data_IF_861099576112
#
_entry.id   IF_861099576112
#
_cell.length_a   1.000
_cell.length_b   1.000
_cell.length_c   1.000
_cell.angle_alpha   90.00
_cell.angle_beta   90.00
_cell.angle_gamma   90.00
#
_symmetry.space_group_name_H-M   'P 1'
#
loop_
_entity.id
_entity.type
_entity.pdbx_description
1 polymer ?
#
# COMPACT_ATOMS: atom_id res chain seq x y z
N UNK A 1 12.94 -5.99 -30.49
CA UNK A 1 11.97 -5.20 -30.38
C UNK A 1 10.96 -4.89 -29.38
N UNK A 2 10.56 -4.00 -28.41
CA UNK A 2 9.90 -4.23 -27.13
C UNK A 2 8.54 -4.54 -27.68
N UNK A 3 8.11 -5.58 -26.68
CA UNK A 3 6.59 -5.59 -27.19
C UNK A 3 6.05 -4.17 -26.58
N UNK A 4 5.06 -3.63 -27.26
CA UNK A 4 3.87 -3.12 -26.02
C UNK A 4 2.98 -3.93 -25.47
N UNK A 5 2.43 -3.66 -24.36
CA UNK A 5 1.79 -4.30 -23.63
C UNK A 5 0.25 -3.29 -23.09
N UNK A 6 0.65 -1.79 -23.16
CA UNK A 6 -0.55 -0.77 -22.62
C UNK A 6 -1.32 -1.20 -23.36
N UNK A 7 -1.95 -1.87 -24.27
CA UNK A 7 -3.76 -1.72 -24.86
C UNK A 7 -3.88 -3.31 -24.41
N UNK A 8 -3.14 -4.08 -23.60
CA UNK A 8 -3.58 -5.60 -22.79
C UNK A 8 -4.45 -5.42 -21.63
N UNK A 9 -5.45 -6.45 -21.23
CA UNK A 9 -5.82 -6.18 -19.72
C UNK A 9 -4.52 -6.55 -18.92
N UNK A 10 -5.21 -5.92 -17.82
CA UNK A 10 -4.41 -5.70 -16.60
C UNK A 10 -3.70 -7.33 -16.36
N UNK A 11 -4.55 -8.37 -16.34
CA UNK A 11 -3.94 -9.64 -15.51
C UNK A 11 -2.78 -9.85 -16.82
N UNK A 12 -2.56 -9.86 -18.20
CA UNK A 12 -2.02 -10.08 -18.97
C UNK A 12 -0.78 -9.00 -18.83
N UNK A 13 -0.27 -7.91 -18.48
CA UNK A 13 0.12 -6.90 -18.13
C UNK A 13 0.77 -7.57 -16.90
N UNK A 14 0.27 -8.05 -15.97
CA UNK A 14 0.79 -8.23 -14.57
C UNK A 14 1.64 -9.35 -15.16
N UNK A 15 1.73 -10.34 -16.13
CA UNK A 15 2.84 -11.18 -16.67
C UNK A 15 3.79 -11.12 -17.18
N UNK A 16 3.37 -9.67 -18.44
CA UNK A 16 4.43 -10.40 -19.43
C UNK A 16 5.26 -8.89 -19.24
N UNK A 17 4.61 -7.28 -18.70
CA UNK A 17 5.60 -6.55 -18.74
C UNK A 17 6.67 -6.78 -17.22
N UNK A 18 8.48 -6.04 -18.26
CA UNK A 18 9.23 -6.72 -17.71
C UNK A 18 9.40 -8.20 -17.27
N UNK A 19 8.69 -8.71 -18.04
CA UNK A 19 9.41 -10.46 -18.03
C UNK A 19 10.27 -10.53 -19.50
N UNK A 20 11.28 -9.96 -20.05
CA UNK A 20 11.87 -10.20 -21.03
C UNK A 20 13.00 -11.25 -20.80
N UNK A 21 12.86 -12.21 -22.15
CA UNK A 21 13.59 -13.36 -22.27
C UNK A 21 14.86 -12.93 -21.88
N UNK A 22 16.07 -13.27 -21.27
CA UNK A 22 17.48 -13.13 -21.47
C UNK A 22 17.61 -13.12 -22.59
N UNK A 23 18.79 -12.51 -23.05
CA UNK A 23 19.14 -12.22 -24.58
C UNK A 23 20.11 -13.16 -24.86
N UNK A 24 21.16 -13.30 -23.45
CA UNK A 24 22.43 -14.28 -23.49
C UNK A 24 22.56 -15.77 -23.56
N UNK A 25 21.27 -16.17 -22.60
CA UNK A 25 20.93 -17.20 -22.54
C UNK A 25 19.46 -17.91 -23.37
N UNK A 26 18.41 -17.13 -23.97
CA UNK A 26 17.48 -17.42 -23.87
C UNK A 26 16.44 -17.50 -22.91
N UNK A 27 16.53 -17.51 -21.51
CA UNK A 27 15.48 -17.85 -20.50
C UNK A 27 14.64 -16.86 -20.84
N UNK A 28 13.10 -17.94 -20.68
CA UNK A 28 12.15 -17.37 -20.64
C UNK A 28 11.64 -16.62 -19.55
N UNK A 29 12.55 -16.92 -18.05
CA UNK A 29 12.32 -16.12 -16.76
C UNK A 29 13.26 -15.45 -16.36
N UNK A 30 12.98 -14.16 -16.00
CA UNK A 30 14.33 -13.63 -15.70
C UNK A 30 15.34 -14.41 -14.80
N UNK A 31 16.43 -14.04 -14.83
CA UNK A 31 17.83 -14.16 -14.12
C UNK A 31 17.82 -13.37 -13.06
N UNK A 32 18.51 -13.73 -11.51
CA UNK A 32 18.90 -13.09 -10.76
C UNK A 32 20.37 -12.60 -10.68
N UNK A 33 20.46 -11.30 -10.89
CA UNK A 33 21.81 -10.70 -11.32
C UNK A 33 22.52 -9.84 -9.75
N UNK A 34 22.82 -11.01 -8.97
CA UNK A 34 23.77 -10.69 -7.83
C UNK A 34 24.64 -9.70 -7.96
N UNK A 35 25.00 -9.19 -9.00
CA UNK A 35 26.12 -7.98 -9.37
C UNK A 35 25.74 -6.70 -8.52
N UNK A 36 27.31 -6.17 -7.51
CA UNK A 36 27.22 -4.34 -7.59
C UNK A 36 27.61 -3.68 -8.39
N UNK A 37 27.96 -4.20 -9.41
CA UNK A 37 29.04 -3.35 -10.32
C UNK A 37 28.84 -4.04 -11.41
N UNK A 38 29.34 -2.98 -12.83
CA UNK A 38 28.88 -3.55 -14.46
C UNK A 38 30.18 -3.04 -14.77
N UNK A 39 30.35 -3.18 -16.20
CA UNK A 39 31.76 -3.27 -16.71
C UNK A 39 30.62 -1.95 -17.55
N UNK A 40 31.92 -0.80 -17.45
CA UNK A 40 31.59 0.78 -17.41
C UNK A 40 32.46 0.39 -19.34
N UNK A 41 31.77 1.62 -19.28
CA UNK A 41 32.77 1.63 -21.68
C UNK A 41 33.85 2.62 -21.25
N UNK A 42 34.77 2.14 -22.10
CA UNK A 42 36.56 2.80 -22.05
C UNK A 42 36.55 4.10 -22.05
N UNK A 43 35.36 4.87 -22.52
CA UNK A 43 35.50 6.58 -21.97
C UNK A 43 33.72 6.90 -21.53
N UNK A 44 34.39 6.97 -20.36
CA UNK A 44 33.16 6.98 -19.52
C UNK A 44 33.27 8.58 -19.27
N UNK A 45 33.61 9.78 -19.84
CA UNK A 45 33.10 11.14 -20.13
C UNK A 45 32.30 11.31 -19.83
N UNK A 46 31.06 10.93 -21.12
CA UNK A 46 29.94 11.15 -21.57
C UNK A 46 28.64 10.79 -20.71
N UNK A 47 29.35 9.47 -19.27
CA UNK A 47 28.45 9.09 -18.35
C UNK A 47 27.17 9.68 -17.51
N UNK A 48 25.96 9.43 -17.76
CA UNK A 48 24.97 9.66 -16.20
C UNK A 48 25.74 8.88 -15.46
N UNK A 49 26.34 9.39 -13.87
CA UNK A 49 26.45 8.41 -13.32
C UNK A 49 25.57 8.02 -12.65
N UNK A 50 24.49 8.87 -11.76
CA UNK A 50 23.31 8.97 -11.75
C UNK A 50 21.95 8.06 -12.93
N UNK A 51 22.01 7.93 -13.73
CA UNK A 51 21.08 7.10 -15.00
C UNK A 51 20.87 5.70 -14.27
N UNK A 52 19.48 5.76 -14.44
CA UNK A 52 18.71 4.32 -13.58
C UNK A 52 19.28 3.32 -14.72
N UNK A 53 19.53 3.66 -16.02
CA UNK A 53 19.36 2.88 -17.48
C UNK A 53 20.69 2.43 -17.38
N UNK A 54 21.53 2.86 -16.77
CA UNK A 54 22.72 2.54 -17.05
C UNK A 54 23.33 0.78 -15.82
N UNK A 55 23.81 0.57 -15.63
CA UNK A 55 24.13 -0.44 -15.22
C UNK A 55 25.74 -0.11 -14.44
N UNK A 56 25.82 0.74 -13.85
CA UNK A 56 27.10 1.35 -13.15
C UNK A 56 27.27 0.49 -11.86
N UNK A 57 26.47 0.69 -10.84
CA UNK A 57 26.59 -0.17 -9.80
C UNK A 57 25.08 -0.31 -8.98
N UNK A 58 24.90 -1.35 -8.28
CA UNK A 58 23.29 -1.88 -8.21
C UNK A 58 22.69 -0.97 -7.30
N UNK A 59 22.88 -0.08 -6.01
CA UNK A 59 22.90 1.31 -5.86
C UNK A 59 21.60 1.88 -6.53
N UNK A 60 22.31 2.12 -7.50
CA UNK A 60 21.68 3.64 -8.70
C UNK A 60 20.60 3.19 -9.28
N UNK A 61 20.81 1.49 -9.64
CA UNK A 61 19.65 0.73 -10.20
C UNK A 61 20.59 -0.24 -10.52
N UNK A 62 19.66 -1.77 -11.09
CA UNK A 62 20.16 -2.89 -11.61
C UNK A 62 19.39 -3.52 -12.58
N UNK A 63 20.08 -4.66 -13.10
CA UNK A 63 18.95 -5.28 -14.19
C UNK A 63 17.50 -5.83 -13.36
N UNK A 64 17.01 -6.58 -12.10
CA UNK A 64 16.25 -6.86 -11.51
C UNK A 64 14.91 -5.79 -10.77
N UNK A 65 15.97 -4.40 -10.39
CA UNK A 65 15.18 -3.56 -10.22
C UNK A 65 14.51 -2.76 -11.50
N UNK A 66 15.23 -2.31 -12.22
CA UNK A 66 14.44 -2.29 -13.41
C UNK A 66 13.39 -2.66 -14.02
N UNK A 67 13.64 -4.11 -14.43
CA UNK A 67 12.41 -4.93 -14.65
C UNK A 67 11.26 -4.82 -13.34
N UNK A 68 11.32 -4.33 -12.38
CA UNK A 68 10.55 -4.51 -11.37
C UNK A 68 9.66 -2.98 -11.37
N UNK A 69 10.85 -2.05 -12.04
CA UNK A 69 9.93 -0.38 -12.14
C UNK A 69 8.88 -0.63 -13.28
N UNK A 70 9.28 -1.16 -14.28
CA UNK A 70 9.03 -1.32 -15.36
C UNK A 70 7.51 -2.05 -15.31
N UNK A 71 7.16 -3.05 -14.27
CA UNK A 71 6.03 -3.43 -14.05
C UNK A 71 5.36 -2.75 -13.37
N UNK A 72 5.76 -2.16 -12.21
CA UNK A 72 4.98 -1.61 -11.12
C UNK A 72 4.28 0.12 -12.17
N UNK A 73 5.03 0.37 -12.45
CA UNK A 73 4.64 1.86 -13.22
C UNK A 73 3.36 1.40 -14.62
N UNK A 74 3.72 0.34 -15.14
CA UNK A 74 2.58 -0.32 -15.88
C UNK A 74 1.52 -0.30 -15.57
N UNK A 75 2.03 -1.31 -14.29
CA UNK A 75 0.48 -1.37 -13.28
C UNK A 75 -0.52 -0.30 -13.07
N UNK A 76 0.16 0.59 -12.16
CA UNK A 76 -0.06 1.46 -11.34
C UNK A 76 -0.72 2.83 -12.58
N UNK A 77 0.07 3.02 -13.98
CA UNK A 77 -0.56 3.41 -14.94
C UNK A 77 0.31 4.61 -14.64
N UNK A 78 1.40 4.69 -14.01
CA UNK A 78 2.55 6.16 -14.28
C UNK A 78 3.48 6.34 -15.28
N UNK A 79 3.87 7.24 -15.74
CA UNK A 79 4.72 6.67 -16.74
C UNK A 79 6.37 6.30 -16.41
N UNK A 80 6.67 6.26 -14.90
CA UNK A 80 7.78 6.10 -14.68
C UNK A 80 7.66 5.56 -12.73
N UNK A 81 8.65 4.43 -12.59
CA UNK A 81 8.49 4.35 -10.81
C UNK A 81 10.11 3.79 -10.74
N UNK A 82 10.31 4.15 -9.08
CA UNK A 82 11.44 3.97 -8.46
C UNK A 82 11.10 2.46 -7.29
N UNK A 83 12.15 1.46 -7.28
CA UNK A 83 12.04 0.53 -6.24
C UNK A 83 12.87 0.84 -5.39
N UNK A 84 12.40 0.42 -4.03
CA UNK A 84 12.70 0.97 -2.78
C UNK A 84 12.49 -0.46 -1.89
N UNK A 85 13.88 -0.69 -0.65
CA UNK A 85 14.04 -1.86 0.23
C UNK A 85 12.01 -1.95 1.02
N UNK A 86 11.76 -1.07 1.46
CA UNK A 86 10.27 -1.03 2.07
C UNK A 86 9.30 0.08 1.48
N UNK A 87 8.19 0.19 2.05
CA UNK A 87 7.03 1.10 1.90
C UNK A 87 7.41 2.02 2.41
N UNK A 88 7.93 2.35 3.84
CA UNK A 88 8.61 3.03 4.22
C UNK A 88 9.60 3.66 3.98
N UNK A 89 10.91 3.03 2.87
CA UNK A 89 11.51 3.88 1.91
C UNK A 89 10.99 4.44 1.10
N UNK A 90 10.15 4.02 0.69
CA UNK A 90 9.41 4.63 -0.44
C UNK A 90 8.87 5.87 0.19
N UNK A 91 8.05 6.03 0.90
CA UNK A 91 7.28 7.17 1.39
C UNK A 91 8.58 8.24 1.97
N UNK A 92 9.97 7.71 2.78
CA UNK A 92 10.94 8.68 3.15
C UNK A 92 10.93 9.29 2.13
N UNK A 93 11.46 8.05 1.15
CA UNK A 93 12.14 9.02 -0.41
C UNK A 93 11.55 10.14 -1.15
N UNK A 94 9.71 10.04 -1.40
CA UNK A 94 9.16 10.59 -1.70
C UNK A 94 9.56 12.32 -0.89
N UNK A 95 8.76 12.01 0.15
CA UNK A 95 8.74 13.29 1.06
C UNK A 95 10.24 14.08 1.19
N UNK A 96 11.62 13.62 1.42
CA UNK A 96 12.59 13.92 1.48
C UNK A 96 13.07 14.90 0.22
N UNK A 97 12.70 13.95 -0.95
CA UNK A 97 12.70 14.95 -2.41
C UNK A 97 11.76 16.31 -2.12
N UNK A 98 10.71 15.93 -1.62
CA UNK A 98 9.65 16.78 -2.62
C UNK A 98 9.51 17.52 -1.35
N UNK A 99 10.14 17.90 0.16
CA UNK A 99 9.39 18.69 1.17
C UNK A 99 11.01 19.34 1.70
N UNK A 100 11.31 20.82 1.89
CA UNK A 100 11.95 21.35 2.48
C UNK A 100 11.68 22.17 3.96
N UNK A 101 12.72 22.25 4.50
CA UNK A 101 12.38 23.04 5.91
C UNK A 101 11.44 24.17 5.37
N UNK A 102 10.80 24.59 6.43
CA UNK A 102 9.07 25.74 6.65
C UNK A 102 8.57 24.88 5.41
N UNK A 103 8.25 23.89 4.48
CA UNK A 103 7.04 23.38 3.93
C UNK A 103 6.11 23.07 4.90
N UNK A 104 4.69 23.04 4.58
CA UNK A 104 3.57 22.53 5.19
C UNK A 104 2.57 21.19 4.80
N UNK A 105 2.72 20.26 5.37
CA UNK A 105 2.00 18.80 4.51
C UNK A 105 0.63 18.74 5.40
N UNK A 106 -0.72 18.29 4.75
CA UNK A 106 -1.71 18.12 5.30
C UNK A 106 -1.82 16.71 5.01
N UNK A 107 -1.70 15.33 6.28
CA UNK A 107 -1.99 13.96 5.93
C UNK A 107 -3.17 13.32 6.75
N UNK A 108 -4.12 12.23 6.20
CA UNK A 108 -4.86 11.86 7.08
C UNK A 108 -4.49 11.48 8.28
N UNK A 109 -5.76 11.84 9.24
CA UNK A 109 -5.58 11.32 10.54
C UNK A 109 -5.55 9.69 10.24
N UNK A 110 -5.79 9.22 9.63
CA UNK A 110 -5.82 7.28 8.89
C UNK A 110 -5.07 7.11 8.63
N UNK A 111 -3.62 6.98 8.76
CA UNK A 111 -2.93 6.76 7.92
C UNK A 111 -1.89 5.35 8.54
N UNK A 112 -1.23 4.89 7.51
CA UNK A 112 0.12 3.82 8.13
C UNK A 112 0.86 4.69 9.44
N UNK A 113 1.04 3.50 10.92
CA UNK A 113 1.83 3.94 11.84
C UNK A 113 3.22 5.10 11.34
N UNK A 114 3.89 4.35 10.78
CA UNK A 114 5.06 4.88 10.14
C UNK A 114 4.87 6.40 9.52
N UNK A 115 3.82 6.30 8.86
CA UNK A 115 3.62 7.98 7.68
C UNK A 115 3.33 8.80 9.05
N UNK A 116 2.41 8.39 10.18
CA UNK A 116 2.09 9.58 11.19
C UNK A 116 3.33 9.88 12.17
N UNK A 117 4.46 8.72 12.00
CA UNK A 117 5.67 9.02 13.15
C UNK A 117 6.44 10.03 12.26
N UNK A 118 6.74 9.31 11.33
CA UNK A 118 7.43 10.65 9.97
C UNK A 118 6.88 11.78 10.16
N UNK A 119 6.04 12.45 10.02
CA UNK A 119 5.17 13.86 9.88
C UNK A 119 5.19 14.26 11.47
N UNK A 120 4.62 13.36 12.22
CA UNK A 120 4.05 13.86 13.63
C UNK A 120 5.43 13.95 14.52
N UNK A 121 6.39 12.78 14.17
CA UNK A 121 7.65 12.94 15.24
C UNK A 121 8.74 13.31 14.93
N UNK A 122 9.00 12.50 13.54
CA UNK A 122 10.42 13.21 12.90
C UNK A 122 10.60 13.94 12.15
N UNK A 123 10.01 14.39 11.53
CA UNK A 123 10.22 15.12 10.20
C UNK A 123 10.09 17.00 11.03
N UNK A 124 9.01 17.00 11.68
CA UNK A 124 8.78 18.64 12.45
C UNK A 124 9.55 18.62 13.27
N UNK A 125 10.26 18.12 14.23
CA UNK A 125 10.91 18.48 15.07
C UNK A 125 12.53 18.57 14.24
N UNK A 126 13.45 17.47 13.80
CA UNK A 126 13.99 17.55 13.01
C UNK A 126 14.87 18.51 11.45
N UNK A 127 13.85 18.68 10.96
CA UNK A 127 13.89 18.96 9.66
C UNK A 127 12.99 20.21 9.45
N UNK A 128 12.17 20.71 10.62
CA UNK A 128 11.06 21.91 10.40
C UNK A 128 10.42 21.93 9.39
N UNK A 129 9.94 20.62 9.01
CA UNK A 129 8.75 20.51 8.28
C UNK A 129 6.84 20.58 9.19
N UNK A 130 6.06 21.61 8.58
CA UNK A 130 5.23 21.96 9.62
C UNK A 130 4.00 20.87 8.80
N UNK A 131 3.43 20.28 9.93
CA UNK A 131 2.28 19.29 9.63
C UNK A 131 0.94 19.44 10.24
N UNK A 132 -0.05 19.17 9.49
CA UNK A 132 -1.67 18.89 10.02
C UNK A 132 -1.92 17.40 9.59
N UNK A 133 -2.96 17.15 10.61
CA UNK A 133 -3.32 16.13 10.78
C UNK A 133 -4.81 16.37 10.18
N UNK A 134 -5.25 15.60 9.55
CA UNK A 134 -6.91 16.13 8.92
C UNK A 134 -7.79 14.82 8.79
N UNK A 135 -8.76 14.95 9.22
CA UNK A 135 -10.50 13.60 8.13
C UNK A 135 -9.75 13.73 6.72
N UNK A 136 -9.29 13.00 5.85
CA UNK A 136 -9.03 13.35 4.55
C UNK A 136 -10.51 12.83 3.65
N UNK A 137 -11.57 12.26 4.47
CA UNK A 137 -12.33 11.91 4.17
C UNK A 137 -13.55 13.32 4.01
N UNK A 138 -13.30 14.24 4.64
CA UNK A 138 -13.87 15.73 4.72
C UNK A 138 -13.06 16.83 4.20
N UNK A 139 -13.50 17.16 3.08
CA UNK A 139 -13.14 18.09 2.24
C UNK A 139 -13.39 19.72 2.27
N UNK A 140 -13.97 19.73 3.39
CA UNK A 140 -13.68 21.23 4.09
C UNK A 140 -12.81 21.41 4.98
N UNK A 141 -12.58 20.05 5.97
CA UNK A 141 -11.41 19.99 6.70
C UNK A 141 -10.50 20.01 6.08
N UNK A 142 -9.69 19.77 4.75
CA UNK A 142 -8.69 19.76 4.21
C UNK A 142 -8.55 21.52 3.73
N UNK A 143 -10.16 21.82 3.33
CA UNK A 143 -9.18 23.26 2.24
C UNK A 143 -9.47 24.29 3.68
N UNK A 144 -9.70 24.06 5.02
CA UNK A 144 -9.66 24.87 6.29
C UNK A 144 -8.44 24.87 6.50
N UNK A 145 -7.41 23.63 6.54
CA UNK A 145 -5.75 23.21 6.76
C UNK A 145 -4.77 23.62 5.83
N UNK A 146 -5.64 24.51 4.58
CA UNK A 146 -4.59 24.68 3.54
C UNK A 146 -4.02 26.58 3.87
N UNK A 147 -2.53 26.08 3.93
CA UNK A 147 -1.70 27.63 4.41
C UNK A 147 -0.70 27.56 3.11
N UNK A 148 -0.01 28.78 2.58
CA UNK A 148 0.33 29.53 1.35
C UNK A 148 1.92 28.27 1.03
N UNK A 149 2.15 27.95 2.28
CA UNK A 149 3.25 27.14 2.85
C UNK A 149 3.08 25.34 2.10
N UNK A 150 1.76 25.22 2.15
CA UNK A 150 1.33 23.80 1.94
C UNK A 150 2.18 23.39 0.67
N UNK A 151 2.80 22.17 0.52
CA UNK A 151 3.45 21.68 -0.63
C UNK A 151 2.34 20.31 -0.58
N UNK A 152 1.95 19.44 0.38
CA UNK A 152 1.87 18.05 -0.25
C UNK A 152 0.68 17.60 0.61
N UNK A 153 -0.48 17.41 0.11
CA UNK A 153 -1.60 16.49 0.62
C UNK A 153 -0.95 14.80 0.28
N UNK A 154 -1.07 14.63 1.74
CA UNK A 154 -0.78 12.61 1.77
C UNK A 154 -2.00 11.91 2.58
N UNK A 155 -2.78 11.09 1.87
CA UNK A 155 -3.68 10.09 2.46
C UNK A 155 -3.62 8.55 1.85
N UNK A 156 -4.35 7.92 2.70
CA UNK A 156 -4.44 6.45 2.55
C UNK A 156 -5.86 6.04 1.92
N UNK A 157 -6.67 5.48 1.28
CA UNK A 157 -7.57 4.80 0.85
C UNK A 157 -7.87 3.34 0.48
N UNK A 158 -8.19 2.61 0.58
CA UNK A 158 -8.67 2.76 1.89
C UNK A 158 -8.00 2.59 3.08
N UNK A 159 -8.32 3.53 4.62
CA UNK A 159 -7.37 3.85 5.26
C UNK A 159 -7.19 3.29 6.23
N UNK A 160 -5.42 2.37 6.88
CA UNK A 160 -5.14 1.72 7.75
C UNK A 160 -5.45 2.67 9.01
N UNK A 161 -6.60 2.01 10.05
CA UNK A 161 -7.21 0.51 10.10
C UNK A 161 -8.54 0.65 9.92
N UNK A 162 -8.83 1.75 9.85
CA UNK A 162 -10.25 1.99 10.18
C UNK A 162 -11.22 1.72 8.81
N UNK A 163 -10.74 1.50 7.29
CA UNK A 163 -11.07 0.93 5.94
C UNK A 163 -11.80 2.38 5.73
N UNK A 164 -11.78 3.63 5.88
CA UNK A 164 -11.89 5.18 5.78
C UNK A 164 -11.67 5.30 4.24
N UNK A 165 -12.69 6.15 3.27
CA UNK A 165 -12.76 5.81 1.71
C UNK A 165 -12.54 7.59 1.78
N UNK A 166 -11.08 7.96 1.33
CA UNK A 166 -11.11 9.31 0.54
C UNK A 166 -11.83 9.58 -0.96
N UNK A 167 -12.23 10.87 -0.61
CA UNK A 167 -12.88 11.07 -2.43
C UNK A 167 -11.39 11.64 -3.25
N UNK A 168 -10.76 10.84 -4.13
CA UNK A 168 -9.32 10.64 -4.71
C UNK A 168 -9.93 12.18 -5.66
N UNK A 169 -11.01 12.05 -6.67
CA UNK A 169 -10.89 13.39 -7.85
C UNK A 169 -11.39 14.59 -7.11
N UNK A 170 -11.82 14.44 -5.71
CA UNK A 170 -12.28 15.64 -4.81
C UNK A 170 -10.60 16.60 -4.57
N UNK A 171 -10.19 15.47 -3.60
CA UNK A 171 -8.76 16.15 -3.05
C UNK A 171 -7.81 16.79 -4.30
N UNK A 172 -7.54 16.17 -5.25
CA UNK A 172 -7.17 16.37 -6.30
C UNK A 172 -7.38 17.49 -6.63
N UNK A 173 -8.70 17.44 -7.10
CA UNK A 173 -9.07 18.96 -7.74
C UNK A 173 -8.76 20.45 -6.56
N UNK A 174 -9.03 19.77 -5.67
CA UNK A 174 -8.66 21.37 -4.62
C UNK A 174 -7.31 21.24 -4.65
N UNK A 175 -6.44 20.53 -3.99
CA UNK A 175 -4.95 20.66 -3.91
C UNK A 175 -4.50 20.94 -5.31
N UNK A 176 -4.68 20.98 -6.68
CA UNK A 176 -4.14 21.21 -7.83
C UNK A 176 -4.79 23.14 -7.94
N UNK A 177 -6.19 23.28 -7.73
CA UNK A 177 -6.48 24.52 -7.94
C UNK A 177 -5.87 25.61 -6.27
N UNK A 178 -5.08 25.03 -6.05
CA UNK A 178 -3.56 25.68 -4.37
C UNK A 178 -2.60 25.13 -5.06
N UNK A 179 -2.14 24.97 -6.75
CA UNK A 179 -0.89 24.42 -6.53
C UNK A 179 0.02 23.37 -5.53
N UNK A 180 -0.63 22.46 -4.79
CA UNK A 180 -0.78 21.82 -3.65
C UNK A 180 -0.26 19.99 -4.70
N UNK A 181 1.05 19.71 -4.55
CA UNK A 181 1.08 18.52 -4.38
C UNK A 181 0.08 16.87 -4.00
N UNK A 182 0.00 15.88 -4.69
CA UNK A 182 -0.95 14.82 -4.29
C UNK A 182 -0.30 13.62 -3.64
N UNK A 183 0.28 13.15 -3.10
CA UNK A 183 0.26 11.68 -2.74
C UNK A 183 -0.69 10.58 -2.25
N UNK A 184 -0.88 9.70 -2.53
CA UNK A 184 -1.29 8.37 -2.16
C UNK A 184 -0.77 7.34 -1.65
N UNK A 185 -1.09 6.36 -0.86
CA UNK A 185 -1.13 5.42 -0.46
C UNK A 185 -1.66 4.19 -0.87
N UNK A 186 -1.35 3.31 -2.29
CA UNK A 186 -1.98 2.85 -2.40
C UNK A 186 -2.49 0.81 -1.54
N UNK A 187 -1.33 0.78 -0.98
CA UNK A 187 -0.97 -0.39 -0.06
C UNK A 187 -2.56 -1.05 -0.38
N UNK A 188 -3.40 -0.79 0.15
CA UNK A 188 -4.68 -1.20 0.79
C UNK A 188 -5.41 -1.89 -0.52
N UNK A 189 -5.88 -1.08 -1.26
CA UNK A 189 -6.43 -1.04 -2.57
C UNK A 189 -5.78 -2.24 -3.11
N UNK A 190 -4.49 -1.60 -4.02
CA UNK A 190 -3.64 -2.33 -5.24
C UNK A 190 -3.68 -1.64 -6.37
N UNK A 191 -3.09 -1.33 -7.02
CA UNK A 191 -3.39 -1.16 -8.46
C UNK A 191 -4.28 -1.97 -9.09
N UNK A 192 -5.04 -3.22 -8.73
CA UNK A 192 -5.43 -4.32 -9.35
C UNK A 192 -7.60 -3.52 -8.94
N UNK A 193 -7.48 -3.00 -7.69
CA UNK A 193 -8.80 -2.24 -7.23
C UNK A 193 -8.89 -0.95 -8.04
N UNK A 194 -7.55 0.12 -7.47
CA UNK A 194 -7.64 1.64 -7.53
C UNK A 194 -6.80 2.21 -7.74
N UNK A 195 -6.37 2.88 -9.74
CA UNK A 195 -5.40 3.71 -9.81
C UNK A 195 -5.08 5.02 -9.61
N UNK A 196 -4.83 5.48 -8.33
CA UNK A 196 -5.18 7.22 -7.61
C UNK A 196 -4.42 7.84 -9.35
N UNK A 197 -3.31 7.49 -10.13
CA UNK A 197 -3.16 8.02 -11.26
C UNK A 197 -3.83 8.90 -11.77
N UNK A 198 -5.03 7.72 -12.44
CA UNK A 198 -6.06 7.82 -13.17
C UNK A 198 -6.92 8.92 -12.79
N UNK A 199 -7.00 8.91 -11.03
CA UNK A 199 -7.85 10.64 -10.70
C UNK A 199 -6.64 11.83 -10.82
N UNK A 200 -5.19 11.61 -11.30
CA UNK A 200 -4.82 12.48 -10.69
C UNK A 200 -3.82 13.14 -9.99
N UNK A 201 -3.66 11.80 -9.15
CA UNK A 201 -2.72 11.69 -8.08
C UNK A 201 -1.01 12.18 -8.50
N UNK A 202 -1.03 12.95 -8.02
CA UNK A 202 1.14 12.98 -8.45
C UNK A 202 1.94 12.17 -8.25
N UNK A 203 1.69 11.63 -7.36
CA UNK A 203 2.42 10.59 -6.28
C UNK A 203 1.61 9.46 -6.20
N UNK A 204 1.95 7.75 -6.45
CA UNK A 204 1.29 6.92 -5.77
C UNK A 204 2.58 5.67 -5.01
N UNK A 205 1.96 5.95 -3.52
CA UNK A 205 3.32 4.80 -2.98
C UNK A 205 2.25 3.69 -2.64
N UNK A 206 3.12 2.12 -3.00
CA UNK A 206 3.15 1.07 -2.68
C UNK A 206 4.20 0.54 -1.93
N UNK A 207 3.07 -0.28 -0.53
CA UNK A 207 4.23 -1.30 -0.63
C UNK A 207 4.14 -2.50 -1.01
N UNK A 208 5.59 -2.95 -1.79
CA UNK A 208 5.41 -4.00 -2.36
C UNK A 208 5.47 -5.67 -1.57
N UNK A 209 5.92 -5.03 -0.53
CA UNK A 209 5.98 -6.34 0.68
C UNK A 209 3.99 -6.99 0.68
N UNK A 210 2.97 -6.46 0.55
CA UNK A 210 1.66 -6.49 0.66
C UNK A 210 1.11 -7.39 -0.52
N UNK A 211 0.09 -7.08 -0.65
CA UNK A 211 -0.43 -7.76 -2.11
C UNK A 211 0.34 -8.25 -3.41
N UNK A 212 1.27 -6.89 -3.41
CA UNK A 212 1.82 -7.11 -4.97
C UNK A 212 2.96 -8.52 -4.79
N UNK A 213 3.54 -8.79 -4.15
CA UNK A 213 4.36 -9.75 -3.63
C UNK A 213 3.49 -10.99 -3.14
N UNK A 214 2.86 -10.88 -2.19
CA UNK A 214 1.80 -11.73 -1.94
C UNK A 214 2.12 -13.13 -1.62
N UNK A 215 3.53 -13.19 -0.96
CA UNK A 215 3.64 -14.76 -0.50
C UNK A 215 4.67 -14.40 1.20
N UNK A 216 4.84 -13.51 1.51
CA UNK A 216 5.54 -12.77 3.09
C UNK A 216 6.81 -13.38 2.68
N UNK A 217 7.57 -13.09 2.07
CA UNK A 217 8.78 -13.94 1.87
C UNK A 217 9.73 -12.70 1.37
N UNK A 218 9.00 -11.50 0.94
CA UNK A 218 9.87 -10.28 0.62
C UNK A 218 9.67 -8.69 1.35
N UNK A 219 10.26 -8.29 1.16
CA UNK A 219 10.13 -6.36 1.54
C UNK A 219 10.43 -5.59 0.26
N UNK A 220 9.30 -4.67 -0.18
CA UNK A 220 10.16 -3.83 -0.76
C UNK A 220 8.96 -2.03 -0.73
N UNK A 221 9.62 -1.25 -1.22
CA UNK A 221 8.43 -0.17 -1.60
C UNK A 221 8.39 -0.01 -2.70
N UNK A 222 7.73 1.06 -3.24
CA UNK A 222 7.44 1.41 -4.89
C UNK A 222 6.92 3.44 -4.75
N UNK A 223 7.57 4.14 -5.13
CA UNK A 223 7.04 5.54 -5.94
C UNK A 223 6.94 5.32 -7.11
N UNK A 224 5.87 5.98 -7.69
CA UNK A 224 5.17 6.01 -9.13
C UNK A 224 4.81 7.33 -9.24
N UNK A 225 5.17 8.02 -10.66
CA UNK A 225 4.61 9.15 -10.96
C UNK A 225 5.15 9.42 -12.43
N UNK A 226 5.33 11.01 -12.31
CA UNK A 226 5.93 11.26 -13.83
C UNK A 226 7.36 10.53 -13.92
N UNK A 227 7.99 10.76 -15.43
CA UNK A 227 9.23 10.32 -15.50
C UNK A 227 10.31 11.61 -14.59
N UNK A 228 10.40 12.91 -14.47
CA UNK A 228 10.67 14.08 -14.36
C UNK A 228 11.26 13.94 -12.79
N UNK A 229 9.80 13.62 -11.97
CA UNK A 229 9.97 13.38 -10.58
C UNK A 229 10.63 12.07 -9.92
N UNK A 230 10.55 11.35 -10.77
CA UNK A 230 11.13 9.57 -10.17
C UNK A 230 12.67 9.63 -10.62
N UNK A 231 13.40 10.47 -11.68
CA UNK A 231 14.32 10.55 -11.42
C UNK A 231 14.88 12.00 -10.43
N UNK A 232 14.44 12.63 -10.17
CA UNK A 232 14.56 13.30 -9.27
C UNK A 232 14.85 12.17 -7.59
N UNK A 233 13.73 11.57 -7.33
CA UNK A 233 13.77 10.35 -6.23
C UNK A 233 14.94 9.52 -6.40
N UNK A 234 14.97 8.89 -7.50
CA UNK A 234 16.31 8.20 -7.77
C UNK A 234 17.33 8.81 -7.27
N UNK A 235 17.76 10.25 -7.68
CA UNK A 235 18.95 10.50 -7.33
C UNK A 235 19.30 10.86 -6.15
N UNK A 236 18.38 11.95 -5.19
CA UNK A 236 18.33 12.11 -3.86
C UNK A 236 18.26 10.75 -2.99
N UNK A 237 17.23 10.17 -2.95
CA UNK A 237 16.74 9.21 -2.09
C UNK A 237 17.69 8.10 -2.20
N UNK A 238 16.97 7.08 -3.87
CA UNK A 238 17.62 5.99 -3.98
C UNK A 238 19.28 6.05 -3.88
N UNK A 239 20.11 6.85 -4.62
CA UNK A 239 21.47 6.85 -4.57
C UNK A 239 22.13 7.87 -3.81
N UNK A 240 21.71 8.69 -3.49
CA UNK A 240 22.62 9.47 -2.31
C UNK A 240 21.99 9.43 -0.81
N UNK A 241 20.73 8.29 -0.43
CA UNK A 241 20.30 8.13 0.87
C UNK A 241 20.59 6.25 1.00
N UNK A 242 20.33 6.08 -0.28
CA UNK A 242 20.78 4.72 0.12
C UNK A 242 19.77 3.68 0.18
N UNK A 243 18.25 3.54 0.21
CA UNK A 243 17.03 2.77 0.48
C UNK A 243 16.96 2.16 -0.71
N UNK A 244 18.05 1.78 -1.56
CA UNK A 244 17.70 1.27 -2.35
C UNK A 244 17.18 -0.99 -2.19
N UNK A 245 16.72 -1.33 -2.88
CA UNK A 245 15.81 -2.60 -3.06
C UNK A 245 16.94 -3.56 -3.49
N UNK A 246 17.71 -4.97 -2.57
CA UNK A 246 18.29 -6.06 -3.28
C UNK A 246 17.55 -6.75 -4.76
N UNK A 247 18.67 -6.98 -5.34
CA UNK A 247 18.49 -7.65 -7.03
C UNK A 247 17.02 -8.95 -6.83
N UNK A 248 17.48 -9.56 -5.58
CA UNK A 248 16.40 -11.00 -5.10
C UNK A 248 15.36 -10.53 -4.57
N UNK A 249 15.38 -9.24 -3.72
CA UNK A 249 14.04 -9.23 -3.54
C UNK A 249 13.18 -8.70 -4.76
N UNK A 250 14.00 -7.80 -5.38
CA UNK A 250 12.67 -7.46 -6.30
C UNK A 250 12.85 -8.21 -7.47
N UNK A 251 13.22 -9.31 -7.77
CA UNK A 251 13.02 -10.99 -8.51
C UNK A 251 11.58 -11.62 -8.18
N UNK A 252 12.17 -11.52 -6.29
CA UNK A 252 10.78 -12.40 -5.62
C UNK A 252 9.54 -11.67 -6.24
N UNK A 253 9.21 -10.52 -5.50
CA UNK A 253 8.55 -9.47 -6.09
C UNK A 253 7.88 -9.41 -7.46
N UNK A 254 8.54 -9.21 -8.59
CA UNK A 254 8.25 -9.58 -9.98
C UNK A 254 7.90 -10.84 -10.11
N UNK A 255 8.26 -12.39 -9.66
CA UNK A 255 8.06 -13.41 -9.37
C UNK A 255 6.38 -13.29 -8.78
N UNK A 256 6.03 -12.37 -7.56
CA UNK A 256 4.83 -12.38 -6.82
C UNK A 256 4.15 -11.70 -7.65
N UNK A 257 4.19 -10.92 -8.61
CA UNK A 257 3.35 -9.87 -9.67
C UNK A 257 2.58 -10.97 -10.75
N UNK A 258 3.14 -12.10 -10.96
CA UNK A 258 2.37 -12.74 -11.83
C UNK A 258 1.55 -13.57 -11.53
N UNK A 259 0.85 -13.66 -10.36
CA UNK A 259 -0.04 -14.41 -9.47
C UNK A 259 -1.02 -13.52 -8.99
N UNK A 260 -0.19 -12.26 -8.92
CA UNK A 260 -1.36 -10.78 -8.00
C UNK A 260 -2.96 -10.81 -8.44
N UNK A 261 -3.02 -10.82 -9.96
CA UNK A 261 -4.61 -10.16 -10.24
C UNK A 261 -5.42 -11.63 -10.06
N UNK A 262 -5.04 -12.96 -9.78
CA UNK A 262 -6.06 -13.70 -9.21
C UNK A 262 -5.72 -14.12 -8.07
N UNK A 263 -5.00 -14.18 -7.26
CA UNK A 263 -4.75 -13.65 -5.39
C UNK A 263 -6.08 -12.38 -5.20
N UNK A 264 -5.29 -11.33 -6.03
CA UNK A 264 -6.73 -9.70 -5.44
C UNK A 264 -8.14 -10.81 -5.52
N UNK A 265 -8.61 -11.04 -6.84
CA UNK A 265 -9.95 -12.00 -6.74
C UNK A 265 -10.22 -12.28 -5.60
N UNK A 266 -9.37 -13.56 -5.30
CA UNK A 266 -9.77 -14.73 -4.06
C UNK A 266 -10.15 -12.93 -2.93
N UNK A 267 -8.83 -12.49 -2.65
CA UNK A 267 -8.81 -11.69 -1.67
C UNK A 267 -10.05 -11.03 -1.41
N UNK A 268 -10.81 -10.32 -2.62
CA UNK A 268 -11.47 -9.57 -2.51
C UNK A 268 -13.15 -10.21 -2.09
N UNK A 269 -13.02 -11.58 -2.89
CA UNK A 269 -14.39 -12.40 -3.00
C UNK A 269 -14.30 -13.01 -1.34
N UNK A 270 -13.24 -12.95 -0.65
CA UNK A 270 -13.09 -13.50 0.64
C UNK A 270 -13.63 -12.69 1.71
N UNK A 271 -12.98 -11.45 1.50
CA UNK A 271 -13.00 -10.27 2.89
C UNK A 271 -14.75 -10.18 2.63
N UNK A 272 -15.25 -10.16 1.19
CA UNK A 272 -16.84 -9.64 0.99
C UNK A 272 -17.48 -10.79 1.91
N UNK A 273 -17.33 -11.77 2.04
CA UNK A 273 -18.04 -13.17 2.36
C UNK A 273 -17.87 -12.91 3.61
N UNK A 274 -16.69 -12.81 4.34
CA UNK A 274 -16.55 -12.95 5.90
C UNK A 274 -16.72 -11.67 6.48
N UNK A 275 -16.90 -10.46 5.61
CA UNK A 275 -17.23 -9.43 5.86
C UNK A 275 -18.81 -9.38 6.31
N UNK A 276 -19.55 -10.06 5.44
CA UNK A 276 -21.35 -10.47 5.40
C UNK A 276 -21.89 -10.98 6.66
N UNK A 277 -20.85 -12.01 6.71
CA UNK A 277 -21.10 -12.84 7.78
C UNK A 277 -20.65 -12.21 9.19
N UNK A 278 -19.73 -11.60 9.66
CA UNK A 278 -19.85 -11.37 10.97
C UNK A 278 -20.67 -10.26 11.18
N UNK A 279 -21.32 -9.12 9.93
CA UNK A 279 -22.01 -7.80 10.46
C UNK A 279 -23.50 -8.56 10.87
N UNK A 280 -23.52 -10.29 10.65
CA UNK A 280 -24.89 -10.78 11.07
C UNK A 280 -24.52 -11.00 12.74
N UNK A 281 -23.72 -11.64 12.78
CA UNK A 281 -23.25 -11.60 14.03
C UNK A 281 -23.66 -10.71 15.11
N UNK A 282 -24.62 -11.36 16.17
CA UNK A 282 -25.02 -10.54 17.71
C UNK A 282 -24.35 -10.21 18.07
N UNK A 283 -22.67 -11.16 18.50
CA UNK A 283 -21.95 -10.69 19.09
C UNK A 283 -20.52 -9.50 18.51
N UNK A 284 -20.88 -9.24 17.57
CA UNK A 284 -20.03 -7.94 16.56
C UNK A 284 -20.75 -6.34 17.34
N UNK A 285 -19.96 -5.85 17.30
CA UNK A 285 -20.19 -4.17 17.31
C UNK A 285 -20.18 -3.40 16.37
N UNK A 286 -19.68 -3.97 15.51
CA UNK A 286 -19.44 -3.35 13.99
C UNK A 286 -18.60 -3.61 13.40
N UNK A 287 -18.59 -3.54 12.24
CA UNK A 287 -17.73 -4.05 11.10
C UNK A 287 -17.44 -3.09 10.16
N UNK A 288 -16.13 -2.30 9.34
CA UNK A 288 -15.91 -1.84 8.69
C UNK A 288 -15.00 -2.48 7.55
N UNK A 289 -15.60 -2.30 6.52
CA UNK A 289 -15.34 -3.17 5.39
C UNK A 289 -15.79 -2.00 4.25
N UNK A 290 -15.21 -1.42 2.98
CA UNK A 290 -15.76 -0.66 1.84
C UNK A 290 -17.22 -1.37 0.91
N UNK A 291 -16.96 -2.86 1.07
CA UNK A 291 -17.65 -3.71 0.38
C UNK A 291 -19.01 -3.91 0.82
N UNK A 292 -19.28 -3.15 2.39
CA UNK A 292 -20.64 -3.60 3.30
C UNK A 292 -21.27 -2.54 2.26
N UNK A 293 -22.55 -2.80 2.22
CA UNK A 293 -23.51 -1.08 1.95
C UNK A 293 -23.87 -0.57 2.74
N UNK A 294 -23.82 -1.23 4.52
CA UNK A 294 -23.70 -0.36 5.65
C UNK A 294 -22.43 0.62 5.61
N UNK A 295 -21.77 -0.03 5.13
CA UNK A 295 -20.42 1.61 5.56
C UNK A 295 -20.24 2.65 4.75
N UNK A 296 -20.46 3.56 5.89
CA UNK A 296 -20.39 4.95 5.59
C UNK A 296 -20.17 5.49 3.39
N UNK A 297 -18.92 5.03 3.31
CA UNK A 297 -18.76 5.27 1.97
C UNK A 297 -18.71 4.49 0.76
N UNK A 298 -19.76 3.40 1.65
CA UNK A 298 -19.76 2.13 0.02
C UNK A 298 -19.54 2.76 -1.71
N UNK A 299 -20.82 4.18 -1.52
CA UNK A 299 -21.19 4.20 -3.09
C UNK A 299 -19.19 4.96 -3.55
N UNK A 300 -19.02 5.92 -2.79
CA UNK A 300 -17.96 6.18 -3.18
C UNK A 300 -16.66 5.20 -3.32
N UNK A 301 -16.16 4.32 -2.52
CA UNK A 301 -15.80 3.27 -2.39
C UNK A 301 -16.07 2.33 -4.17
N UNK A 302 -16.97 1.61 -4.52
CA UNK A 302 -17.87 1.47 -5.57
C UNK A 302 -17.38 2.74 -6.82
N UNK A 303 -17.51 3.80 -6.76
CA UNK A 303 -17.03 4.94 -7.90
C UNK A 303 -15.66 3.91 -8.22
N UNK A 304 -14.52 4.20 -6.67
CA UNK A 304 -13.35 3.91 -7.13
C UNK A 304 -12.61 2.83 -7.42
N UNK A 305 -13.45 1.65 -6.81
CA UNK A 305 -12.53 0.60 -6.72
C UNK A 305 -13.37 -0.24 -7.48
N UNK A 306 -12.83 -0.69 -8.86
CA UNK A 306 -13.28 -1.43 -9.88
C UNK A 306 -13.35 -2.37 -9.74
N UNK A 307 -12.66 -3.48 -8.67
CA UNK A 307 -12.67 -5.07 -9.22
C UNK A 307 -12.63 -5.87 -7.87
N UNK A 308 -12.92 -4.96 -6.86
CA UNK A 308 -13.43 -5.80 -5.32
C UNK A 308 -12.78 -4.09 -4.52
N UNK A 309 -13.03 -4.70 -3.23
CA UNK A 309 -12.73 -3.62 -2.20
C UNK A 309 -11.65 -3.99 -1.06
N UNK A 310 -10.47 -4.77 -1.47
CA UNK A 310 -9.40 -5.41 -0.74
C UNK A 310 -9.73 -6.41 0.21
N UNK A 311 -8.88 -6.45 0.37
CA UNK A 311 -8.53 -8.37 1.68
C UNK A 311 -8.49 -7.78 3.25
N UNK A 312 -8.37 -6.77 3.40
CA UNK A 312 -8.53 -6.18 4.78
C UNK A 312 -9.89 -5.70 5.52
N UNK A 313 -10.24 -5.97 6.17
CA UNK A 313 -11.51 -5.35 7.00
C UNK A 313 -10.77 -5.11 8.85
N UNK A 314 -11.91 -4.32 9.62
CA UNK A 314 -11.90 -4.34 10.86
C UNK A 314 -13.05 -4.68 11.52
N UNK A 315 -12.94 -5.24 12.96
CA UNK A 315 -14.54 -5.43 13.19
C UNK A 315 -14.25 -5.41 14.76
N UNK A 316 -15.20 -4.71 15.67
CA UNK A 316 -15.15 -4.92 17.23
C UNK A 316 -16.46 -6.14 17.35
N UNK A 317 -16.26 -6.40 18.97
CA UNK A 317 -16.50 -7.33 19.73
C UNK A 317 -17.70 -6.93 20.70
N UNK A 318 -18.29 -7.10 21.46
CA UNK A 318 -19.02 -6.54 22.67
C UNK A 318 -18.89 -7.12 23.78
N UNK A 319 -17.88 -6.64 24.07
CA UNK A 319 -17.06 -7.00 25.61
C UNK A 319 -16.08 -5.97 26.00
N UNK A 320 -15.32 -6.61 26.94
CA UNK A 320 -13.89 -5.93 27.07
C UNK A 320 -12.56 -6.65 26.56
N UNK A 321 -11.69 -5.74 26.65
CA UNK A 321 -10.60 -6.23 25.54
C UNK A 321 -9.30 -7.54 26.17
N UNK A 322 -9.67 -8.33 27.32
CA UNK A 322 -9.85 -9.80 27.45
C UNK A 322 -10.17 -10.68 26.71
N UNK A 323 -11.63 -10.65 26.13
CA UNK A 323 -12.39 -11.14 25.43
C UNK A 323 -11.70 -10.95 24.01
N UNK A 324 -10.95 -10.05 23.77
CA UNK A 324 -10.50 -10.50 22.30
C UNK A 324 -9.16 -11.19 22.27
N UNK A 325 -8.20 -10.91 23.22
CA UNK A 325 -6.98 -11.79 23.41
C UNK A 325 -7.63 -13.42 23.58
N UNK A 326 -8.42 -13.57 24.28
CA UNK A 326 -8.95 -15.10 24.50
C UNK A 326 -9.70 -15.59 23.33
N UNK A 327 -10.27 -14.85 21.84
CA UNK A 327 -10.83 -15.79 21.43
C UNK A 327 -9.72 -15.64 19.81
N UNK A 328 -8.37 -15.03 20.08
CA UNK A 328 -7.48 -15.35 19.02
C UNK A 328 -6.54 -16.41 19.93
N UNK A 329 -7.00 -16.98 20.78
CA UNK A 329 -6.06 -18.47 20.91
C UNK A 329 -6.61 -19.18 20.82
N UNK A 330 -7.85 -19.14 20.18
CA UNK A 330 -8.92 -20.26 19.51
C UNK A 330 -8.54 -20.91 18.23
N UNK A 331 -8.32 -19.37 17.54
CA UNK A 331 -8.01 -19.48 16.13
C UNK A 331 -7.64 -20.47 15.20
N UNK A 332 -7.46 -21.27 14.45
CA UNK A 332 -6.58 -22.18 13.99
C UNK A 332 -6.32 -21.95 12.59
N UNK A 333 -7.05 -21.26 11.88
CA UNK A 333 -6.20 -20.80 10.31
C UNK A 333 -5.85 -19.31 10.56
N UNK A 334 -6.22 -18.29 11.56
CA UNK A 334 -5.77 -16.92 11.42
C UNK A 334 -4.72 -17.06 12.35
N UNK A 335 -3.75 -16.52 11.63
CA UNK A 335 -2.63 -16.26 12.46
C UNK A 335 -2.50 -14.83 13.39
N UNK A 336 -2.20 -14.65 14.73
CA UNK A 336 -2.32 -13.50 15.38
C UNK A 336 -0.71 -12.67 14.84
N UNK A 337 -0.94 -12.01 13.55
CA UNK A 337 0.30 -11.45 13.56
C UNK A 337 0.06 -10.33 12.69
N UNK A 338 0.83 -9.06 12.38
CA UNK A 338 1.06 -7.72 11.56
C UNK A 338 0.80 -7.95 10.15
N UNK A 339 1.36 -7.53 8.99
CA UNK A 339 1.24 -6.94 8.19
C UNK A 339 -0.43 -7.73 7.35
N UNK A 340 -0.33 -7.75 6.11
CA UNK A 340 -1.53 -8.09 5.52
C UNK A 340 -0.81 -8.43 3.44
N UNK A 341 -1.64 -8.98 2.83
CA UNK A 341 -2.05 -8.90 1.44
C UNK A 341 -0.95 -10.68 1.14
N UNK A 342 -0.43 -11.51 2.19
CA UNK A 342 -0.55 -12.72 2.36
C UNK A 342 -1.41 -13.69 1.91
N UNK A 343 -1.12 -14.88 1.09
CA UNK A 343 -2.03 -15.80 1.09
C UNK A 343 -2.46 -16.71 2.47
N UNK A 344 -1.62 -16.36 3.46
CA UNK A 344 -2.69 -16.91 4.43
C UNK A 344 -2.96 -15.60 5.81
N UNK A 345 -4.33 -15.62 6.03
CA UNK A 345 -5.28 -14.66 6.89
C UNK A 345 -4.27 -14.33 7.92
N UNK A 346 -4.37 -13.33 8.42
CA UNK A 346 -3.35 -12.73 9.74
C UNK A 346 -4.78 -11.44 10.61
N UNK A 347 -4.65 -11.85 12.04
CA UNK A 347 -5.33 -10.91 12.52
C UNK A 347 -4.76 -10.12 13.66
N UNK A 348 -4.86 -9.04 14.19
CA UNK A 348 -4.30 -8.51 15.12
C UNK A 348 -5.15 -7.21 15.75
N UNK A 349 -5.20 -7.47 17.56
CA UNK A 349 -5.92 -6.80 17.92
C UNK A 349 -5.12 -5.61 18.28
N UNK A 350 -6.36 -4.68 18.47
CA UNK A 350 -5.89 -3.14 18.02
C UNK A 350 -6.53 -2.33 19.69
N UNK A 351 -5.88 -2.42 20.57
CA UNK A 351 -6.18 -1.88 21.83
C UNK A 351 -6.13 -0.34 22.04
N UNK A 352 -6.57 0.05 23.54
CA UNK A 352 -6.25 1.48 23.81
C UNK A 352 -4.68 2.09 23.55
N UNK A 353 -3.54 0.92 23.34
CA UNK A 353 -2.36 1.39 23.28
C UNK A 353 -1.96 1.65 22.04
N UNK A 354 -2.87 1.56 20.85
CA UNK A 354 -2.76 2.50 19.79
C UNK A 354 -2.83 3.97 20.13
N UNK A 355 -1.28 4.90 19.80
CA UNK A 355 -0.91 5.93 20.38
C UNK A 355 -1.78 7.25 19.31
N UNK A 356 -2.92 6.29 18.16
CA UNK A 356 -3.50 7.32 17.59
C UNK A 356 -4.92 7.09 17.76
N UNK A 357 -5.21 5.43 18.48
CA UNK A 357 -6.95 6.06 18.71
C UNK A 357 -7.72 6.80 19.25
N UNK A 358 -7.31 7.97 19.56
CA UNK A 358 -7.94 8.90 19.58
C UNK A 358 -8.33 10.21 18.20
N UNK A 359 -7.96 9.39 17.84
CA UNK A 359 -8.05 10.18 15.89
C UNK A 359 -8.99 9.36 15.31
N UNK A 360 -9.11 7.64 15.94
CA UNK A 360 -10.35 7.01 15.16
C UNK A 360 -11.53 7.56 15.44
N UNK A 361 -12.47 6.94 14.36
CA UNK A 361 -13.81 7.06 14.70
C UNK A 361 -14.27 6.34 16.31
N UNK A 362 -15.38 6.59 17.05
CA UNK A 362 -15.64 6.76 18.64
C UNK A 362 -15.94 4.81 18.55
N UNK A 363 -16.75 3.84 17.22
CA UNK A 363 -17.10 3.06 17.41
C UNK A 363 -15.89 1.93 17.87
N UNK A 364 -14.63 2.46 17.62
CA UNK A 364 -13.31 1.95 17.60
C UNK A 364 -12.71 1.90 18.93
N UNK A 365 -13.13 2.95 19.87
CA UNK A 365 -12.00 3.14 20.70
C UNK A 365 -12.25 2.16 21.85
N UNK A 366 -13.45 1.06 21.82
CA UNK A 366 -13.60 0.25 22.44
C UNK A 366 -12.48 -1.29 22.47
N UNK A 367 -11.56 -0.98 21.58
CA UNK A 367 -10.95 -1.93 20.84
C UNK A 367 -11.54 -2.78 19.74
N UNK A 368 -10.55 -3.27 18.51
CA UNK A 368 -11.11 -3.97 17.83
C UNK A 368 -9.59 -4.79 16.83
N UNK A 369 -10.36 -6.06 15.92
CA UNK A 369 -9.71 -6.46 15.27
C UNK A 369 -9.38 -5.70 14.24
N UNK A 370 -8.38 -6.06 12.96
CA UNK A 370 -7.71 -5.29 12.51
C UNK A 370 -7.35 -6.78 11.14
N UNK A 371 -8.33 -7.43 10.04
CA UNK A 371 -7.94 -8.49 9.83
C UNK A 371 -7.78 -8.50 8.76
N UNK A 372 -6.70 -9.51 8.00
CA UNK A 372 -6.25 -9.17 6.80
C UNK A 372 -6.57 -10.80 6.08
N UNK A 373 -7.59 -10.76 5.04
CA UNK A 373 -8.48 -12.07 4.86
C UNK A 373 -7.00 -12.52 3.56
N UNK A 374 -6.78 -13.97 3.63
CA UNK A 374 -6.08 -14.39 2.24
C UNK A 374 -6.30 -14.83 1.75
N UNK A 375 -6.06 -16.26 1.02
CA UNK A 375 -6.21 -16.74 -0.10
C UNK A 375 -6.95 -17.78 0.12
N UNK A 376 -7.17 -18.64 1.28
CA UNK A 376 -8.14 -20.20 2.25
C UNK A 376 -9.59 -20.04 1.63
N UNK A 377 -9.86 -21.38 1.77
CA UNK A 377 -11.23 -21.48 1.24
C UNK A 377 -12.13 -20.44 2.49
N UNK A 378 -13.08 -19.72 1.95
CA UNK A 378 -13.96 -18.87 2.79
C UNK A 378 -14.77 -19.20 3.61
N UNK A 379 -15.47 -20.32 3.54
CA UNK A 379 -15.93 -21.45 4.27
C UNK A 379 -15.35 -21.50 5.53
N UNK A 380 -14.02 -21.73 5.35
CA UNK A 380 -12.81 -22.76 6.54
C UNK A 380 -12.76 -21.28 7.26
N UNK A 381 -12.01 -19.88 6.46
CA UNK A 381 -12.18 -18.94 7.56
C UNK A 381 -13.28 -18.66 7.95
N UNK A 382 -14.68 -18.80 7.64
CA UNK A 382 -15.92 -18.25 8.66
C UNK A 382 -16.29 -18.89 9.55
N UNK A 383 -15.87 -20.31 9.23
CA UNK A 383 -15.84 -21.51 10.30
C UNK A 383 -15.10 -21.42 11.75
N UNK A 384 -13.56 -20.95 11.18
CA UNK A 384 -12.91 -20.62 12.25
C UNK A 384 -13.38 -19.58 13.05
N UNK A 385 -13.65 -18.11 12.52
CA UNK A 385 -14.16 -17.36 13.36
C UNK A 385 -15.38 -17.99 14.30
N UNK A 386 -16.21 -18.65 13.76
CA UNK A 386 -17.84 -19.31 14.00
C UNK A 386 -17.45 -20.17 15.34
N UNK A 387 -16.17 -20.93 15.18
CA UNK A 387 -15.52 -21.89 16.66
C UNK A 387 -14.90 -21.17 17.60
N UNK A 388 -14.09 -20.26 17.17
CA UNK A 388 -13.36 -18.99 18.38
C UNK A 388 -14.43 -18.14 19.11
N UNK A 389 -15.33 -18.00 18.48
CA UNK A 389 -16.31 -17.36 19.36
C UNK A 389 -17.27 -18.35 20.06
N UNK A 390 -17.45 -19.49 19.36
CA UNK A 390 -18.34 -19.92 20.24
C UNK A 390 -17.57 -20.53 21.46
N UNK A 391 -16.18 -21.09 21.47
CA UNK A 391 -15.25 -21.16 22.49
C UNK A 391 -15.02 -20.20 23.56
N UNK A 392 -15.42 -18.90 23.37
CA UNK A 392 -15.82 -17.66 24.47
C UNK A 392 -17.22 -17.40 24.94
N UNK A 393 -18.23 -18.83 24.39
CA UNK A 393 -20.06 -18.50 24.49
C UNK A 393 -20.20 -17.41 24.10
N UNK A 394 -20.15 -16.74 23.21
CA UNK A 394 -20.24 -15.92 21.95
C UNK A 394 -21.82 -16.36 21.13
N UNK A 395 -22.66 -15.39 20.91
CA UNK A 395 -24.03 -16.07 20.11
C UNK A 395 -23.53 -15.98 18.85
N UNK A 396 -23.82 -16.63 18.06
CA UNK A 396 -23.12 -16.63 16.93
C UNK A 396 -24.77 -17.46 15.73
N UNK A 397 -24.68 -16.24 14.17
CA UNK A 397 -25.75 -17.45 13.56
C UNK A 397 -25.04 -17.82 12.58
N UNK A 398 -26.10 -18.67 11.62
CA UNK A 398 -25.38 -19.38 10.05
C UNK A 398 -25.02 -18.12 9.41
#
# INVERSE_FOLDING_TARGET
MSKNYDDLSFVTRAIHVGNDADPATGAIEPAVYMANSFLLPYDASQMNWSASEANIYTRNGGVNQGMLEKKIANLEGGEDCVVLASGVAALSALFFTKLKKGDHVIFSTVTYIATYRIFNELWNDKWGIETSIVDCTDLEAIKKAIRPNTKLIHFETPGNPTLCICDIEAIVKLAHEHNILVSADNTFSSPYNTRPIEYGVDFVVESLTKYINGHGDSMGGAVIGSHEDMEKIRYQAQVNIGGCISPFNAWLIQRGCTTFPLRMQVHNDNALAVAEWLERQPCVSFVAYPGLKSHKNHELAKKQMKHGFGGVLSFGLHGEHDLYNRVVTHLNIFTSAVSLGNAASLIVFLGEDDERMYLYPEEFHGGFYRVAIGIEDKNDLIHDLKQAFEAEHLETVD
#
